data_IF_752176927469
#
_entry.id   IF_752176927469
#
_cell.length_a   1.000
_cell.length_b   1.000
_cell.length_c   1.000
_cell.angle_alpha   90.00
_cell.angle_beta   90.00
_cell.angle_gamma   90.00
#
_symmetry.space_group_name_H-M   'P 1'
#
loop_
_entity.id
_entity.type
_entity.pdbx_description
1 polymer ?
#
# COMPACT_ATOMS: atom_id res chain seq x y z
N UNK A 1 9.20 17.97 9.28
CA UNK A 1 8.06 18.53 10.42
C UNK A 1 7.11 17.13 10.64
N UNK A 2 6.09 17.09 11.77
CA UNK A 2 5.40 16.51 11.83
C UNK A 2 3.81 16.15 11.70
N UNK A 3 2.69 15.62 11.22
CA UNK A 3 1.68 16.56 11.14
C UNK A 3 0.62 15.00 11.77
N UNK A 4 -0.11 15.30 12.87
CA UNK A 4 -0.97 14.28 13.47
C UNK A 4 -2.21 14.13 12.47
N UNK A 5 -2.40 12.71 12.06
CA UNK A 5 -3.56 12.26 11.35
C UNK A 5 -4.62 11.83 12.05
N UNK A 6 -5.90 12.46 11.91
CA UNK A 6 -6.89 12.13 12.32
C UNK A 6 -7.97 10.78 12.13
N UNK A 7 -7.74 11.11 10.74
CA UNK A 7 -8.92 10.78 9.75
C UNK A 7 -8.17 10.52 8.42
N UNK A 8 -8.87 9.87 7.23
CA UNK A 8 -8.84 9.88 5.90
C UNK A 8 -8.95 11.24 5.31
N UNK A 9 -9.22 12.50 5.29
CA UNK A 9 -9.30 13.87 4.81
C UNK A 9 -7.95 14.38 5.51
N UNK A 10 -7.09 14.31 6.72
CA UNK A 10 -5.99 14.97 7.25
C UNK A 10 -5.18 14.07 5.98
N UNK A 11 -5.33 13.49 5.37
CA UNK A 11 -3.96 12.22 4.57
C UNK A 11 -4.69 12.77 3.09
N UNK A 12 -5.63 12.73 3.01
CA UNK A 12 -5.88 13.19 1.43
C UNK A 12 -5.15 15.17 1.32
N UNK A 13 -5.36 15.83 2.54
CA UNK A 13 -4.87 17.25 2.49
C UNK A 13 -3.33 17.34 2.05
N UNK A 14 -2.95 16.40 2.94
CA UNK A 14 -0.83 16.24 2.90
C UNK A 14 -0.84 15.46 1.65
N UNK A 15 -1.27 14.82 0.64
CA UNK A 15 -1.12 14.31 -0.45
C UNK A 15 -1.27 15.68 -1.25
N UNK A 16 -2.26 16.19 -1.26
CA UNK A 16 -2.74 17.42 -2.43
C UNK A 16 -1.44 18.07 -1.59
N UNK A 17 -1.62 19.15 -0.89
CA UNK A 17 -0.37 19.91 0.02
C UNK A 17 1.18 19.14 -0.40
N UNK A 18 2.11 17.91 -0.88
CA UNK A 18 2.78 17.10 -1.29
C UNK A 18 3.23 17.47 -2.98
N UNK A 19 1.78 17.18 -3.27
CA UNK A 19 1.98 17.45 -5.09
C UNK A 19 2.00 18.39 -5.63
N UNK A 20 1.31 19.69 -4.92
CA UNK A 20 1.26 20.77 -5.13
C UNK A 20 2.42 22.02 -5.12
N UNK A 21 3.17 21.35 -3.83
CA UNK A 21 4.85 21.78 -3.33
C UNK A 21 5.52 21.15 -4.66
N UNK A 22 5.13 19.90 -5.22
CA UNK A 22 5.75 20.18 -6.36
C UNK A 22 6.03 20.17 -7.53
N UNK A 23 4.61 21.48 -7.83
CA UNK A 23 4.60 21.35 -8.92
C UNK A 23 3.39 20.72 -9.76
N UNK A 24 3.09 19.80 -9.47
CA UNK A 24 2.59 18.22 -10.40
C UNK A 24 1.28 19.02 -10.58
N UNK A 25 0.88 18.49 -11.65
CA UNK A 25 -0.59 17.97 -11.83
C UNK A 25 -1.04 16.25 -11.29
N UNK A 26 -2.33 16.42 -11.18
CA UNK A 26 -2.61 15.06 -10.67
C UNK A 26 -2.84 14.12 -11.88
N UNK A 27 -3.02 14.15 -13.10
CA UNK A 27 -2.94 13.18 -13.89
C UNK A 27 -1.91 12.90 -13.95
N UNK A 28 -0.88 13.47 -14.08
CA UNK A 28 0.62 13.13 -14.51
C UNK A 28 1.37 12.63 -13.16
N UNK A 29 0.48 12.91 -12.17
CA UNK A 29 1.23 12.26 -10.33
C UNK A 29 0.68 10.92 -10.86
N UNK A 30 -0.71 10.56 -11.06
CA UNK A 30 -1.35 9.50 -11.05
C UNK A 30 -0.43 8.46 -12.14
N UNK A 31 -0.41 8.82 -13.20
CA UNK A 31 0.25 7.98 -14.05
C UNK A 31 1.82 7.77 -13.80
N UNK A 32 2.57 8.80 -13.25
CA UNK A 32 3.73 8.48 -12.83
C UNK A 32 3.72 7.23 -11.75
N UNK A 33 3.06 7.29 -10.80
CA UNK A 33 2.89 6.48 -9.65
C UNK A 33 2.27 5.72 -10.25
N UNK A 34 1.67 5.54 -11.61
CA UNK A 34 1.22 3.74 -11.28
C UNK A 34 -0.34 3.94 -10.93
N UNK A 35 -0.97 5.02 -10.27
CA UNK A 35 -2.89 4.89 -10.25
C UNK A 35 -3.13 5.31 -11.40
N UNK A 36 -5.01 5.05 -10.62
CA UNK A 36 -5.90 6.39 -12.03
C UNK A 36 -5.79 7.21 -11.34
N UNK A 37 -6.44 8.55 -12.42
CA UNK A 37 -6.37 9.85 -11.82
C UNK A 37 -7.90 9.28 -10.77
N UNK A 38 -8.81 9.15 -11.32
CA UNK A 38 -9.66 8.92 -10.34
C UNK A 38 -9.30 8.14 -8.48
N UNK A 39 -8.50 7.30 -8.69
CA UNK A 39 -7.92 7.15 -7.15
C UNK A 39 -7.28 8.00 -6.71
N UNK A 40 -6.37 9.02 -7.91
CA UNK A 40 -5.85 10.07 -7.01
C UNK A 40 -7.06 11.09 -6.58
N UNK A 41 -7.68 11.57 -7.26
CA UNK A 41 -9.18 12.64 -7.03
C UNK A 41 -9.55 11.72 -5.42
N UNK A 42 -10.03 10.67 -5.23
CA UNK A 42 -10.34 9.68 -4.20
C UNK A 42 -9.37 9.95 -3.04
N UNK A 43 -8.36 9.97 -2.92
CA UNK A 43 -7.08 10.21 -1.92
C UNK A 43 -6.87 11.70 -1.52
N UNK A 44 -7.45 12.19 -2.32
CA UNK A 44 -7.06 13.81 -1.94
C UNK A 44 -8.27 13.85 -1.55
N UNK A 45 -9.43 13.96 -1.80
CA UNK A 45 -10.50 14.33 -1.26
C UNK A 45 -10.73 13.67 0.15
N UNK A 46 -9.87 12.53 0.34
CA UNK A 46 -9.75 11.56 1.50
C UNK A 46 -11.48 11.09 1.94
N UNK A 47 -11.45 9.77 0.70
CA UNK A 47 -12.08 9.52 0.93
C UNK A 47 -12.17 8.22 1.75
N UNK A 48 -12.97 7.63 2.67
CA UNK A 48 -13.01 6.46 3.87
C UNK A 48 -12.90 5.14 3.20
N UNK A 49 -12.87 4.63 2.00
CA UNK A 49 -12.56 3.50 1.30
C UNK A 49 -11.54 3.55 0.44
N UNK A 50 -10.34 3.19 0.66
CA UNK A 50 -9.41 3.10 -0.44
C UNK A 50 -8.54 1.93 -0.20
N UNK A 51 -7.90 1.10 -1.41
CA UNK A 51 -7.22 0.26 -1.00
C UNK A 51 -5.18 1.16 -0.67
N UNK A 52 -4.74 0.05 0.69
CA UNK A 52 -3.66 0.73 1.08
C UNK A 52 -2.57 0.54 0.36
N UNK A 53 -2.51 -0.39 -0.05
CA UNK A 53 -1.34 -0.74 -1.44
C UNK A 53 -0.84 0.62 -2.45
N UNK A 54 -2.04 0.90 -2.79
CA UNK A 54 -2.29 2.03 -4.07
C UNK A 54 -1.92 3.15 -2.64
N UNK A 55 -2.78 3.33 -1.34
CA UNK A 55 -2.14 4.23 -0.83
C UNK A 55 -0.60 5.03 -0.44
N UNK A 56 -0.23 3.69 0.04
CA UNK A 56 1.27 3.34 0.15
C UNK A 56 1.98 3.96 -0.87
N UNK A 57 1.63 3.63 -1.61
CA UNK A 57 2.78 3.79 -3.44
C UNK A 57 2.66 5.33 -3.52
N UNK A 58 1.15 5.52 -3.56
CA UNK A 58 0.83 7.43 -3.80
C UNK A 58 2.00 8.05 -2.64
N UNK A 59 2.10 7.70 -1.53
CA UNK A 59 2.90 8.57 -0.52
C UNK A 59 3.99 8.39 -0.31
N UNK A 60 4.69 7.32 -0.90
CA UNK A 60 5.74 6.87 -1.43
C UNK A 60 6.75 7.61 -2.59
N UNK A 61 5.48 8.09 -3.43
CA UNK A 61 5.85 8.24 -4.61
C UNK A 61 5.86 10.08 -4.62
N UNK A 62 5.32 10.32 -3.71
CA UNK A 62 5.27 11.58 -3.32
C UNK A 62 6.46 12.14 -2.45
N UNK A 63 7.11 11.23 -1.65
CA UNK A 63 7.94 11.64 -0.93
C UNK A 63 7.22 11.30 0.14
N UNK A 64 6.54 11.76 0.69
CA UNK A 64 5.64 11.41 2.10
C UNK A 64 6.06 10.18 2.86
N UNK A 65 6.30 10.52 4.37
CA UNK A 65 7.20 9.41 5.30
C UNK A 65 5.63 9.29 6.23
N UNK A 66 5.56 8.10 6.43
CA UNK A 66 4.41 7.77 7.90
C UNK A 66 5.08 7.12 8.97
N UNK A 67 5.38 8.02 9.96
CA UNK A 67 5.86 7.82 11.32
C UNK A 67 4.80 7.49 12.11
N UNK A 68 4.45 6.18 12.64
CA UNK A 68 3.35 6.34 13.67
C UNK A 68 3.96 6.02 15.14
N UNK A 69 3.48 6.66 15.94
CA UNK A 69 3.95 6.03 17.83
C UNK A 69 2.43 5.18 18.13
N UNK A 70 3.45 4.53 18.94
CA UNK A 70 2.03 3.21 19.88
C UNK A 70 2.75 3.71 21.07
N UNK A 71 1.90 3.02 22.08
CA UNK A 71 2.22 2.76 22.97
C UNK A 71 3.37 2.24 23.76
N UNK A 72 4.29 2.22 24.68
CA UNK A 72 5.62 1.71 24.98
C UNK A 72 5.39 0.42 25.30
N UNK A 73 3.95 0.27 25.81
CA UNK A 73 3.77 -1.03 26.64
C UNK A 73 3.55 -2.36 25.05
N UNK A 74 3.69 -2.09 24.16
CA UNK A 74 3.08 -2.28 22.68
C UNK A 74 4.43 -2.98 21.78
N UNK A 75 5.86 -1.73 22.14
CA UNK A 75 6.58 -1.91 21.55
C UNK A 75 7.20 -3.64 21.39
N UNK A 76 7.90 -3.70 22.70
CA UNK A 76 8.09 -5.53 22.34
C UNK A 76 7.02 -6.74 22.00
N UNK A 77 5.86 -6.15 21.05
CA UNK A 77 4.93 -7.15 20.86
C UNK A 77 4.99 -6.81 19.12
N UNK A 78 5.83 -5.19 19.03
CA UNK A 78 5.47 -5.15 17.30
C UNK A 78 6.74 -5.98 16.28
N UNK A 79 7.76 -6.44 17.23
CA UNK A 79 8.42 -7.22 16.29
C UNK A 79 7.86 -9.05 16.18
N UNK A 80 7.31 -9.26 17.02
CA UNK A 80 7.01 -10.49 17.13
C UNK A 80 5.93 -10.61 16.25
N UNK A 81 4.80 -9.41 16.28
CA UNK A 81 3.91 -9.83 15.49
C UNK A 81 4.14 -9.02 13.99
N UNK A 82 5.54 -8.58 13.50
CA UNK A 82 5.83 -8.21 11.99
C UNK A 82 6.33 -9.71 11.65
N UNK A 83 6.85 -10.67 12.64
CA UNK A 83 7.51 -11.33 12.23
C UNK A 83 6.11 -13.27 11.84
N UNK A 84 5.53 -12.98 12.89
CA UNK A 84 4.14 -13.94 12.78
C UNK A 84 3.61 -13.70 11.21
N UNK A 85 3.61 -12.39 11.01
CA UNK A 85 2.88 -11.68 9.62
C UNK A 85 3.67 -12.09 8.08
N UNK A 86 5.09 -12.08 8.40
CA UNK A 86 5.97 -12.60 7.14
C UNK A 86 5.90 -13.87 7.13
N UNK A 87 5.86 -14.83 8.24
CA UNK A 87 5.78 -16.36 7.92
C UNK A 87 4.58 -16.25 7.48
N UNK A 88 4.08 -16.38 7.71
CA UNK A 88 2.02 -16.56 7.72
C UNK A 88 2.10 -16.33 6.05
N UNK A 89 2.88 -14.90 5.36
CA UNK A 89 2.77 -14.52 4.03
C UNK A 89 3.63 -15.89 3.28
N UNK A 90 5.07 -15.71 3.75
CA UNK A 90 6.05 -17.01 3.00
C UNK A 90 5.20 -18.14 2.98
N UNK A 91 4.34 -18.46 3.81
CA UNK A 91 4.04 -19.63 3.62
C UNK A 91 2.77 -20.05 2.95
N UNK A 92 2.11 -18.82 2.78
CA UNK A 92 0.80 -18.69 1.42
C UNK A 92 1.45 -18.46 0.32
N UNK A 93 1.83 -18.08 0.35
CA UNK A 93 2.69 -17.99 -1.31
C UNK A 93 3.74 -19.25 -1.68
N UNK A 94 4.05 -19.95 -0.93
CA UNK A 94 4.78 -21.32 -1.11
C UNK A 94 3.65 -22.05 -1.22
N UNK A 95 2.60 -22.18 -0.99
CA UNK A 95 1.29 -23.00 -1.47
C UNK A 95 1.14 -22.75 -2.51
N UNK A 96 0.93 -21.32 -2.79
CA UNK A 96 0.03 -20.62 -3.75
C UNK A 96 0.90 -21.22 -5.35
N UNK A 97 2.22 -21.26 -5.26
CA UNK A 97 3.91 -21.76 -6.08
C UNK A 97 3.28 -23.25 -6.31
N UNK A 98 3.40 -23.89 -5.07
CA UNK A 98 3.34 -25.29 -5.34
C UNK A 98 2.10 -25.85 -6.17
N UNK A 99 0.69 -25.46 -5.74
CA UNK A 99 -0.68 -25.07 -6.12
C UNK A 99 -0.25 -25.22 -8.15
N UNK A 100 0.20 -23.97 -8.56
CA UNK A 100 0.35 -23.41 -9.87
C UNK A 100 1.48 -24.80 -10.25
N UNK A 101 2.41 -24.84 -10.24
CA UNK A 101 3.43 -25.88 -10.58
C UNK A 101 2.48 -27.20 -10.99
N UNK A 102 1.89 -27.71 -10.11
CA UNK A 102 0.81 -29.19 -9.84
C UNK A 102 -0.52 -28.70 -11.09
N UNK A 103 -0.95 -27.58 -11.56
CA UNK A 103 -1.79 -27.64 -12.28
C UNK A 103 -1.26 -27.02 -14.11
N UNK A 104 -0.56 -27.12 -14.12
CA UNK A 104 0.51 -26.49 -15.17
C UNK A 104 1.30 -27.71 -15.65
N UNK A 105 1.58 -28.85 -14.54
CA UNK A 105 2.03 -30.19 -14.93
C UNK A 105 1.12 -31.28 -15.28
N UNK A 106 -0.28 -30.96 -14.82
CA UNK A 106 -1.55 -31.56 -15.48
C UNK A 106 -2.09 -31.21 -16.23
N UNK A 107 -2.10 -29.79 -16.82
CA UNK A 107 -2.65 -29.17 -18.22
C UNK A 107 -1.55 -29.83 -19.55
N UNK A 108 -0.58 -30.23 -19.25
CA UNK A 108 0.66 -31.41 -20.26
C UNK A 108 0.37 -32.44 -20.53
N UNK A 109 -0.49 -33.16 -19.32
CA UNK A 109 -0.37 -34.25 -19.54
C UNK A 109 -1.87 -35.08 -20.16
N UNK A 110 -2.11 -34.37 -20.81
CA UNK A 110 -4.13 -34.37 -21.08
C UNK A 110 -3.72 -34.10 -22.69
N UNK A 111 -2.65 -33.87 -23.15
CA UNK A 111 -2.81 -33.24 -24.67
C UNK A 111 -1.91 -34.52 -26.19
N UNK A 112 -1.52 -35.66 -25.34
CA UNK A 112 -1.95 -36.74 -26.17
C UNK A 112 -3.19 -38.18 -26.24
#
# INVERSE_FOLDING_TARGET
MQIQVNDASDIGALVRAARKAGGLRQDDTAGAIGVSENFMVRVENGAEGIQWGKLFQVLSGLGVRVLVDVPEAATPLVSIERDKLQQRRARGKRRQTSAQIASERSAKDGHD
#
